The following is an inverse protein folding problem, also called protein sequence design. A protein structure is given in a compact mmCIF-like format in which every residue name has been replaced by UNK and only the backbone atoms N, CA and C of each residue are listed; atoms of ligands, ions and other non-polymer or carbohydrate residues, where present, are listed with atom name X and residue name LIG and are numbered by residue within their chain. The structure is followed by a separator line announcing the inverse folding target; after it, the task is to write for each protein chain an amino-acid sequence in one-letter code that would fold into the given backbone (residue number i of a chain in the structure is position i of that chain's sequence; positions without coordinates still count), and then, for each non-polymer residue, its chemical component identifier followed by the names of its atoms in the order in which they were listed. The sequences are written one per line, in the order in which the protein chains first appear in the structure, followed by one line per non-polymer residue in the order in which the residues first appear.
data_IF_691291051569
#
_entry.id   IF_691291051569
#
_cell.length_a   1.000
_cell.length_b   1.000
_cell.length_c   1.000
_cell.angle_alpha   90.00
_cell.angle_beta   90.00
_cell.angle_gamma   90.00
#
_symmetry.space_group_name_H-M   'P 1'
#
loop_
_entity.id
_entity.type
_entity.pdbx_description
1 polymer ?
#
# COMPACT_ATOMS: atom_id res chain seq x y z
N UNK A 1 -41.26 20.57 -43.45
CA UNK A 1 -41.21 20.88 -42.02
C UNK A 1 -41.48 22.37 -41.40
N UNK A 2 -41.94 22.72 -40.49
CA UNK A 2 -42.42 23.87 -40.30
C UNK A 2 -41.34 24.20 -39.66
N UNK A 3 -41.22 25.86 -39.51
CA UNK A 3 -40.22 26.33 -38.39
C UNK A 3 -40.00 26.00 -36.99
N UNK A 4 -41.34 25.83 -36.79
CA UNK A 4 -41.39 25.20 -35.43
C UNK A 4 -40.78 24.00 -35.05
N UNK A 5 -40.88 23.01 -36.30
CA UNK A 5 -40.54 21.54 -35.77
C UNK A 5 -38.54 22.05 -36.18
N UNK A 6 -38.07 22.37 -36.69
CA UNK A 6 -36.95 22.32 -36.82
C UNK A 6 -35.90 22.94 -35.24
N UNK A 7 -36.90 24.33 -34.70
CA UNK A 7 -36.34 24.77 -33.94
C UNK A 7 -36.47 23.44 -32.66
N UNK A 8 -37.68 23.09 -32.97
CA UNK A 8 -37.80 21.95 -31.33
C UNK A 8 -36.71 20.65 -31.52
N UNK A 9 -36.17 20.02 -32.82
CA UNK A 9 -35.54 19.16 -33.08
C UNK A 9 -34.17 19.62 -33.09
N UNK A 10 -34.12 20.89 -33.64
CA UNK A 10 -32.73 21.84 -32.69
C UNK A 10 -32.31 21.23 -30.69
N UNK A 11 -33.33 22.07 -30.40
CA UNK A 11 -33.74 21.62 -29.20
C UNK A 11 -33.36 20.86 -28.37
N UNK A 12 -34.34 19.92 -28.87
CA UNK A 12 -33.67 18.54 -28.67
C UNK A 12 -31.98 17.83 -28.67
N UNK A 13 -31.42 18.29 -30.28
CA UNK A 13 -30.33 18.00 -30.23
C UNK A 13 -28.87 18.51 -29.46
N UNK A 14 -29.39 19.61 -29.40
CA UNK A 14 -28.79 20.25 -27.89
C UNK A 14 -28.62 20.22 -26.66
N UNK A 15 -30.22 19.68 -26.34
CA UNK A 15 -30.03 18.77 -24.97
C UNK A 15 -29.33 17.53 -24.68
N UNK A 16 -29.35 16.64 -25.53
CA UNK A 16 -29.36 15.85 -25.92
C UNK A 16 -28.06 15.61 -25.35
N UNK A 17 -27.27 16.29 -26.58
CA UNK A 17 -25.79 17.08 -26.95
C UNK A 17 -25.09 16.95 -25.15
N UNK A 18 -25.86 18.46 -24.45
CA UNK A 18 -25.44 18.58 -23.06
C UNK A 18 -25.71 17.19 -22.13
N UNK A 19 -26.38 16.57 -22.42
CA UNK A 19 -26.67 15.54 -21.46
C UNK A 19 -25.39 14.28 -21.73
N UNK A 20 -25.20 14.08 -22.91
CA UNK A 20 -23.92 13.22 -23.64
C UNK A 20 -22.46 13.91 -22.93
N UNK A 21 -22.78 14.94 -22.86
CA UNK A 21 -21.04 15.38 -22.41
C UNK A 21 -21.37 15.38 -21.01
N UNK A 22 -22.28 15.48 -19.88
CA UNK A 22 -22.33 15.43 -18.53
C UNK A 22 -21.89 14.07 -18.40
N UNK A 23 -22.51 12.99 -18.82
CA UNK A 23 -22.34 11.44 -19.04
C UNK A 23 -20.97 10.96 -19.00
N UNK A 24 -20.18 11.73 -20.26
CA UNK A 24 -18.69 11.56 -20.36
C UNK A 24 -18.14 12.25 -19.50
N UNK A 25 -18.08 13.03 -19.32
CA UNK A 25 -17.26 13.86 -18.63
C UNK A 25 -17.12 13.06 -17.17
N UNK A 26 -17.85 12.48 -16.26
CA UNK A 26 -18.27 11.83 -15.38
C UNK A 26 -17.49 10.64 -15.21
N UNK A 27 -18.15 10.14 -17.05
CA UNK A 27 -17.16 8.92 -17.16
C UNK A 27 -15.58 9.05 -17.29
N UNK A 28 -14.88 9.91 -17.62
CA UNK A 28 -13.53 10.32 -17.40
C UNK A 28 -13.30 10.57 -16.85
N UNK A 29 -14.07 11.30 -15.65
CA UNK A 29 -13.23 11.91 -14.27
C UNK A 29 -13.30 10.30 -13.13
N UNK A 30 -13.97 9.67 -13.36
CA UNK A 30 -13.92 7.98 -12.69
C UNK A 30 -13.12 7.26 -13.03
N UNK A 31 -13.01 6.79 -15.00
CA UNK A 31 -11.84 6.70 -14.88
C UNK A 31 -10.55 7.03 -14.80
N UNK A 32 -10.00 8.25 -14.79
CA UNK A 32 -9.02 8.94 -14.41
C UNK A 32 -8.22 8.78 -12.71
N UNK A 33 -9.68 8.45 -12.04
CA UNK A 33 -9.32 8.44 -10.54
C UNK A 33 -9.10 6.67 -10.34
N UNK A 34 -9.63 5.78 -11.22
CA UNK A 34 -9.42 4.45 -11.03
C UNK A 34 -7.87 3.77 -12.26
N UNK A 35 -7.34 4.90 -13.00
CA UNK A 35 -6.14 4.59 -14.12
C UNK A 35 -4.82 4.34 -13.64
N UNK A 36 -4.91 4.59 -12.13
CA UNK A 36 -3.60 4.02 -11.14
C UNK A 36 -4.19 3.32 -9.62
N UNK A 37 -2.84 3.17 -9.26
CA UNK A 37 -3.15 2.29 -7.89
C UNK A 37 -3.94 3.20 -6.86
N UNK A 38 -5.53 3.32 -6.58
CA UNK A 38 -5.87 4.12 -5.75
C UNK A 38 -6.06 3.68 -4.31
N UNK A 39 -5.31 4.78 -3.68
CA UNK A 39 -5.40 4.54 -2.19
C UNK A 39 -6.80 5.06 -1.49
N UNK A 40 -7.81 4.86 -1.84
CA UNK A 40 -9.64 5.56 -1.32
C UNK A 40 -9.76 5.63 -0.01
N UNK A 41 -9.99 6.78 0.50
CA UNK A 41 -10.59 7.03 2.31
C UNK A 41 -11.47 6.11 2.25
N UNK A 42 -12.23 5.24 3.44
CA UNK A 42 -13.24 4.77 3.43
C UNK A 42 -14.35 5.74 3.32
N UNK A 43 -15.92 5.94 2.75
CA UNK A 43 -16.44 7.07 2.66
C UNK A 43 -17.04 6.92 4.18
N UNK A 44 -17.46 8.44 4.69
CA UNK A 44 -17.87 8.84 5.34
C UNK A 44 -19.37 8.03 6.09
N UNK A 45 -20.29 7.59 5.28
CA UNK A 45 -21.21 7.33 5.29
C UNK A 45 -20.78 5.72 6.03
N UNK A 46 -19.98 5.01 5.60
CA UNK A 46 -19.49 3.47 6.18
C UNK A 46 -18.64 4.02 7.42
N UNK A 47 -18.15 4.70 7.28
CA UNK A 47 -17.20 4.92 8.61
C UNK A 47 -18.12 5.48 9.79
N UNK A 48 -19.69 6.51 9.69
CA UNK A 48 -19.94 6.59 10.65
C UNK A 48 -20.91 5.30 10.97
N UNK A 49 -21.57 4.24 9.98
CA UNK A 49 -21.89 3.42 11.05
C UNK A 49 -21.19 2.07 11.98
N UNK A 50 -20.00 1.95 11.40
CA UNK A 50 -18.69 1.76 12.40
C UNK A 50 -17.26 2.26 12.51
N UNK A 51 -17.27 3.14 13.25
CA UNK A 51 -15.98 4.14 12.92
C UNK A 51 -14.91 2.87 13.19
N UNK A 52 -15.19 2.00 14.29
CA UNK A 52 -14.05 1.08 14.57
C UNK A 52 -13.51 0.51 13.76
N UNK A 53 -14.42 -0.06 13.12
CA UNK A 53 -14.29 -1.15 12.26
C UNK A 53 -12.60 -0.59 10.90
N UNK A 54 -12.76 0.76 10.77
CA UNK A 54 -12.22 1.46 9.76
C UNK A 54 -10.83 2.18 10.47
N UNK A 55 -10.35 2.13 12.08
CA UNK A 55 -9.78 2.67 12.46
C UNK A 55 -8.80 1.85 13.08
N UNK A 56 -7.35 1.56 12.74
CA UNK A 56 -6.41 0.42 12.96
C UNK A 56 -6.21 0.41 14.71
N UNK A 57 -6.50 -0.70 14.83
CA UNK A 57 -6.24 -1.45 15.89
C UNK A 57 -4.85 -1.47 16.66
N UNK A 58 -3.69 -2.24 15.30
CA UNK A 58 -2.85 -2.51 16.15
C UNK A 58 -1.27 -1.92 15.39
N UNK A 59 -1.78 -1.68 14.26
CA UNK A 59 -0.67 -0.86 13.26
C UNK A 59 -1.13 0.19 12.35
N UNK A 60 -1.09 1.28 12.53
CA UNK A 60 -1.39 2.20 11.05
C UNK A 60 -0.35 2.03 10.12
N UNK A 61 -1.11 2.20 8.80
CA UNK A 61 -0.29 2.34 7.59
C UNK A 61 -0.75 3.40 6.81
N UNK A 62 0.43 4.39 6.58
CA UNK A 62 -0.21 5.33 5.24
C UNK A 62 -0.86 6.65 5.59
N UNK A 63 -0.60 7.75 4.84
CA UNK A 63 -1.60 9.25 5.65
C UNK A 63 -2.54 9.23 6.24
N UNK A 64 -3.94 8.02 5.78
CA UNK A 64 -4.65 8.33 6.38
C UNK A 64 -5.13 7.85 7.60
N UNK A 65 -3.60 7.30 8.03
CA UNK A 65 -4.05 7.08 9.92
C UNK A 65 -2.51 7.78 10.84
N UNK A 66 -1.55 8.55 10.32
CA UNK A 66 -0.27 9.16 10.22
C UNK A 66 -0.26 9.96 11.69
N UNK A 67 -1.77 10.17 11.83
CA UNK A 67 -2.11 10.54 13.80
C UNK A 67 -2.87 9.44 14.66
N UNK A 68 -2.77 8.24 14.05
CA UNK A 68 -3.30 6.86 15.16
C UNK A 68 -2.29 6.63 15.56
N UNK A 69 -2.09 6.78 16.87
CA UNK A 69 -1.16 6.00 17.99
C UNK A 69 -1.98 3.97 18.01
N UNK A 70 -1.01 3.72 17.43
CA UNK A 70 -1.40 2.32 17.42
C UNK A 70 -0.26 1.11 18.36
N UNK A 71 -0.83 0.56 19.24
CA UNK A 71 -0.22 -0.45 20.46
C UNK A 71 1.18 -0.88 19.84
N UNK A 72 1.46 -1.16 18.67
CA UNK A 72 2.17 -2.29 17.98
C UNK A 72 3.02 -1.29 17.04
N UNK A 73 2.82 0.22 17.32
CA UNK A 73 3.70 0.96 16.85
C UNK A 73 5.50 0.97 16.49
N UNK A 74 6.33 -0.02 17.70
CA UNK A 74 7.44 -0.03 18.45
C UNK A 74 7.68 -1.32 17.42
N UNK A 75 6.90 -2.58 17.30
CA UNK A 75 6.80 -3.99 16.69
C UNK A 75 6.98 -3.20 14.86
N UNK A 76 5.99 -2.39 14.66
CA UNK A 76 6.31 -1.49 12.86
C UNK A 76 7.96 -1.31 12.84
N UNK A 77 8.26 -0.46 13.71
CA UNK A 77 9.79 0.01 13.67
C UNK A 77 10.44 -1.22 13.75
N UNK A 78 10.68 -1.94 14.57
CA UNK A 78 11.25 -3.29 14.51
C UNK A 78 11.41 -4.28 13.21
N UNK A 79 10.53 -4.36 12.53
CA UNK A 79 10.32 -4.86 11.49
C UNK A 79 11.15 -4.12 10.50
N UNK A 80 10.85 -2.89 10.51
CA UNK A 80 12.02 -2.03 9.45
C UNK A 80 13.49 -1.89 9.58
N UNK A 81 13.93 -2.19 11.12
CA UNK A 81 15.10 -2.15 11.31
C UNK A 81 16.02 -3.73 11.01
N UNK A 82 14.36 -4.56 11.04
CA UNK A 82 15.65 -6.11 10.63
C UNK A 82 15.30 -6.42 9.47
N UNK A 83 14.58 -5.34 8.58
CA UNK A 83 14.83 -5.55 6.91
C UNK A 83 16.24 -5.16 6.56
N UNK A 84 16.50 -3.37 7.24
CA UNK A 84 18.24 -2.99 7.03
C UNK A 84 19.01 -4.30 7.78
N UNK A 85 18.98 -4.63 8.46
CA UNK A 85 19.98 -5.59 9.35
C UNK A 85 20.19 -6.63 8.50
N UNK A 86 19.21 -7.25 7.68
CA UNK A 86 19.37 -8.26 6.75
C UNK A 86 19.97 -7.97 5.43
N UNK A 87 20.01 -6.19 5.22
CA UNK A 87 20.50 -6.31 4.04
C UNK A 87 21.83 -5.94 4.37
N UNK A 88 22.06 -5.57 5.88
CA UNK A 88 23.45 -5.12 5.69
C UNK A 88 24.01 -6.47 5.87
N UNK A 89 23.42 -7.63 6.66
CA UNK A 89 24.23 -8.83 7.59
C UNK A 89 24.65 -9.35 6.45
N UNK A 90 24.45 -9.45 4.98
CA UNK A 90 24.89 -10.06 4.19
C UNK A 90 26.33 -9.98 3.88
N UNK A 91 27.01 -8.82 4.24
CA UNK A 91 28.56 -8.83 4.58
C UNK A 91 28.88 -8.91 6.49
N UNK A 92 29.43 -9.97 5.88
CA UNK A 92 30.30 -10.67 7.58
C UNK A 92 31.30 -9.29 7.83
N UNK A 93 30.76 -8.08 8.75
CA UNK A 93 31.53 -6.78 9.19
C UNK A 93 31.81 -6.87 10.66
N UNK A 94 33.03 -6.94 11.22
CA UNK A 94 33.29 -7.38 12.65
C UNK A 94 33.63 -6.17 13.39
N UNK A 95 32.95 -5.16 12.78
CA UNK A 95 32.79 -3.64 13.55
C UNK A 95 31.37 -3.27 13.57
N UNK A 96 30.82 -3.17 14.80
CA UNK A 96 29.28 -2.40 14.98
C UNK A 96 29.33 -0.50 14.03
N UNK A 97 30.39 -0.05 14.63
CA UNK A 97 29.92 1.09 13.71
C UNK A 97 30.30 0.79 12.14
N UNK A 98 30.90 0.08 11.79
CA UNK A 98 30.87 -0.15 10.16
C UNK A 98 29.59 -0.64 9.41
N UNK A 99 28.93 -1.30 10.38
CA UNK A 99 27.47 -1.60 10.58
C UNK A 99 26.39 -0.39 10.25
N UNK A 100 26.09 -0.08 11.22
CA UNK A 100 25.91 1.41 11.64
C UNK A 100 26.01 2.38 9.94
N UNK A 101 27.23 2.55 10.05
CA UNK A 101 27.62 3.23 8.89
C UNK A 101 26.74 2.64 7.91
N UNK A 102 27.02 1.66 7.11
CA UNK A 102 26.12 0.85 6.15
C UNK A 102 24.64 0.72 6.20
N UNK A 103 24.28 0.51 7.44
CA UNK A 103 22.78 1.12 7.64
C UNK A 103 22.21 2.57 6.82
N UNK A 104 22.97 2.99 8.08
CA UNK A 104 22.32 4.65 7.43
C UNK A 104 22.52 5.27 5.96
N UNK A 105 24.06 4.88 5.15
CA UNK A 105 23.84 4.58 3.63
C UNK A 105 22.40 4.04 3.22
N UNK A 106 21.96 3.32 3.21
CA UNK A 106 21.14 2.29 2.94
C UNK A 106 19.93 3.09 3.03
N UNK A 107 19.67 3.84 4.40
CA UNK A 107 18.60 4.53 4.30
C UNK A 107 18.17 5.76 3.91
N UNK A 108 19.61 6.29 3.66
CA UNK A 108 19.74 7.26 3.20
C UNK A 108 19.51 7.27 1.60
N UNK A 109 19.62 6.51 1.10
CA UNK A 109 20.08 6.14 -0.73
C UNK A 109 18.30 5.70 -0.54
N UNK A 110 17.68 5.07 0.22
CA UNK A 110 15.82 4.98 0.37
C UNK A 110 14.89 6.45 0.97
N UNK A 111 15.64 7.34 1.53
CA UNK A 111 14.96 8.58 1.92
C UNK A 111 15.17 9.71 0.47
N UNK A 112 16.48 9.62 -0.14
CA UNK A 112 16.50 10.05 -1.24
C UNK A 112 15.44 9.79 -2.60
N UNK A 113 15.68 8.59 -2.52
CA UNK A 113 14.68 7.60 -3.60
C UNK A 113 13.37 7.72 -3.39
N UNK A 114 12.84 7.91 -2.05
CA UNK A 114 11.46 7.90 -1.19
C UNK A 114 10.88 9.86 -1.84
N UNK A 115 12.20 10.82 -1.59
CA UNK A 115 11.65 11.83 -1.90
C UNK A 115 11.71 12.47 -3.14
N UNK A 116 12.21 11.56 -4.02
CA UNK A 116 11.70 11.59 -5.51
C UNK A 116 10.52 10.99 -5.75
N UNK A 117 9.94 10.30 -5.12
CA UNK A 117 8.40 9.47 -5.31
C UNK A 117 7.41 10.06 -4.69
N UNK A 118 7.52 10.89 -3.44
CA UNK A 118 6.45 11.84 -2.72
C UNK A 118 5.21 11.96 -3.44
N UNK A 119 5.65 12.91 -4.41
CA UNK A 119 4.65 13.63 -5.09
C UNK A 119 4.24 12.41 -6.53
N UNK A 120 4.85 11.62 -6.98
CA UNK A 120 3.94 10.98 -7.93
C UNK A 120 3.30 10.09 -6.77
N UNK A 121 3.30 9.53 -5.60
CA UNK A 121 2.92 8.46 -4.52
C UNK A 121 1.66 9.33 -3.93
N UNK A 122 1.24 10.70 -4.19
CA UNK A 122 0.26 11.71 -3.74
C UNK A 122 -0.65 11.23 -4.79
N UNK A 123 -0.10 11.39 -6.12
CA UNK A 123 -1.20 11.22 -6.95
C UNK A 123 -1.91 9.62 -7.31
N UNK A 124 -1.58 8.70 -6.37
CA UNK A 124 -2.27 7.15 -5.68
C UNK A 124 -3.73 7.58 -4.78
N UNK A 125 -3.78 9.03 -4.04
CA UNK A 125 -4.29 9.20 -3.21
C UNK A 125 -5.40 10.23 -3.86
N UNK A 126 -6.68 9.95 -4.14
CA UNK A 126 -8.00 11.12 -4.41
C UNK A 126 -7.80 12.22 -3.40
N UNK A 127 -7.74 11.80 -2.49
CA UNK A 127 -8.21 13.17 -1.15
C UNK A 127 -6.45 13.68 -1.12
N UNK A 128 -6.67 15.03 -0.66
CA UNK A 128 -5.47 15.80 -0.41
C UNK A 128 -4.62 15.15 1.13
N UNK A 129 -4.09 14.58 0.70
CA UNK A 129 -3.11 13.88 1.61
C UNK A 129 -1.46 14.47 1.45
N UNK A 130 -0.89 14.86 2.85
CA UNK A 130 0.37 14.98 3.40
C UNK A 130 0.83 13.32 3.40
N UNK A 131 1.69 13.17 2.17
CA UNK A 131 2.65 12.10 2.75
C UNK A 131 4.06 12.59 3.54
N UNK A 132 4.94 11.97 4.13
CA UNK A 132 6.33 11.99 4.66
C UNK A 132 7.16 10.82 3.94
N UNK A 133 8.68 11.36 3.55
CA UNK A 133 9.51 10.31 3.37
C UNK A 133 9.66 9.27 4.50
N UNK A 134 10.01 9.79 5.57
CA UNK A 134 9.90 8.87 7.02
C UNK A 134 8.38 7.46 6.99
N UNK A 135 7.37 8.10 6.82
CA UNK A 135 6.13 7.08 6.89
C UNK A 135 6.35 6.20 5.44
N UNK A 136 6.76 6.64 4.62
CA UNK A 136 7.09 5.62 3.02
C UNK A 136 7.60 5.06 3.31
N UNK A 137 9.02 5.13 3.74
CA UNK A 137 10.38 4.53 4.14
C UNK A 137 9.65 3.47 5.40
N UNK A 138 9.43 3.69 6.41
CA UNK A 138 9.29 3.09 7.76
C UNK A 138 8.29 2.07 7.03
N UNK A 139 6.58 2.20 7.08
CA UNK A 139 5.81 1.47 6.79
C UNK A 139 6.29 0.68 5.46
N UNK A 140 7.04 0.81 4.23
CA UNK A 140 6.87 0.01 3.38
C UNK A 140 8.45 -1.02 3.80
N UNK A 141 8.88 -0.44 4.79
CA UNK A 141 10.09 -1.40 5.13
C UNK A 141 9.60 -2.69 6.02
N UNK A 142 8.19 -2.23 7.07
CA UNK A 142 7.71 -3.05 7.47
C UNK A 142 7.11 -3.85 7.09
N UNK A 143 5.94 -3.87 5.64
CA UNK A 143 5.25 -4.67 4.47
C UNK A 143 6.65 -4.95 4.17
N UNK A 144 7.09 -4.97 3.76
CA UNK A 144 8.23 -5.94 2.88
C UNK A 144 8.58 -6.87 3.89
N UNK A 145 9.16 -6.60 5.25
CA UNK A 145 9.55 -7.60 6.26
C UNK A 145 8.73 -8.24 6.76
N UNK A 146 7.56 -8.27 6.93
CA UNK A 146 6.43 -9.05 7.36
C UNK A 146 6.23 -9.98 6.32
N UNK A 147 6.34 -9.87 4.71
CA UNK A 147 6.19 -10.26 3.82
C UNK A 147 7.40 -11.61 3.51
N UNK A 148 8.53 -10.97 3.51
CA UNK A 148 9.65 -12.08 3.89
C UNK A 148 9.45 -13.13 4.70
N UNK A 149 9.45 -12.53 6.11
CA UNK A 149 9.09 -13.40 7.33
C UNK A 149 7.80 -14.92 6.99
N UNK A 150 7.10 -14.32 6.17
CA UNK A 150 5.68 -15.29 5.90
C UNK A 150 6.50 -16.00 4.97
N UNK A 151 6.59 -15.48 4.04
CA UNK A 151 7.21 -16.39 2.89
C UNK A 151 8.06 -17.41 3.58
N UNK A 152 9.20 -17.00 4.18
CA UNK A 152 10.33 -17.76 4.35
C UNK A 152 9.40 -18.77 5.92
N UNK A 153 8.42 -18.83 6.21
CA UNK A 153 8.39 -19.81 7.41
C UNK A 153 6.93 -20.49 6.91
N UNK A 154 6.66 -20.21 5.45
CA UNK A 154 5.65 -21.00 4.50
C UNK A 154 6.89 -22.27 4.30
N UNK A 155 7.99 -21.82 3.30
CA UNK A 155 8.99 -22.71 2.78
C UNK A 155 9.17 -23.82 4.26
N UNK A 156 9.61 -23.53 5.38
CA UNK A 156 10.11 -24.09 6.27
C UNK A 156 8.94 -25.51 6.71
N UNK A 157 7.75 -25.09 6.63
CA UNK A 157 6.50 -25.68 6.88
C UNK A 157 6.29 -27.03 5.36
N UNK A 158 6.67 -26.25 4.04
CA UNK A 158 6.95 -27.51 3.23
C UNK A 158 7.95 -28.51 2.78
N UNK A 159 8.94 -28.04 3.31
CA UNK A 159 10.37 -28.92 4.15
C UNK A 159 9.90 -29.77 4.79
N UNK A 160 9.30 -29.89 6.16
CA UNK A 160 9.03 -30.52 6.89
C UNK A 160 8.13 -31.71 6.45
N UNK A 161 7.00 -31.63 5.52
CA UNK A 161 5.98 -32.28 4.96
C UNK A 161 6.99 -33.34 4.17
N UNK A 162 7.68 -32.78 3.32
CA UNK A 162 8.35 -33.67 2.70
C UNK A 162 9.81 -34.69 3.36
N UNK A 163 10.42 -34.21 4.39
CA UNK A 163 11.28 -35.11 5.36
C UNK A 163 10.44 -36.33 6.05
N UNK A 164 9.30 -35.96 6.10
CA UNK A 164 8.35 -36.84 7.07
C UNK A 164 8.06 -38.52 6.56
N UNK A 165 8.22 -38.46 5.13
CA UNK A 165 8.16 -39.78 4.76
C UNK A 165 9.10 -41.18 4.40
N UNK A 166 9.92 -41.30 5.44
CA UNK A 166 10.05 -42.74 5.53
C UNK A 166 10.55 -43.30 7.35
N UNK A 167 10.06 -44.05 8.04
CA UNK A 167 9.90 -44.88 8.99
C UNK A 167 8.63 -45.80 9.51
N UNK A 168 8.76 -46.94 9.00
CA UNK A 168 7.25 -47.40 9.53
C UNK A 168 7.09 -49.06 8.90
N UNK A 169 7.99 -49.63 8.58
CA UNK A 169 7.65 -50.81 8.92
C UNK A 169 8.72 -52.29 9.69
N UNK A 170 8.91 -52.37 10.61
CA UNK A 170 9.40 -52.87 11.60
C UNK A 170 8.90 -54.08 12.08
N UNK A 171 8.45 -54.99 11.56
CA UNK A 171 7.69 -56.35 11.53
C UNK A 171 7.44 -56.70 13.16
N UNK A 172 6.09 -57.00 13.19
CA UNK A 172 5.62 -57.68 14.17
C UNK A 172 5.73 -59.49 14.15
N UNK A 173 6.38 -59.81 15.11
CA UNK A 173 6.19 -61.48 15.72
C UNK A 173 5.14 -61.85 15.32
#
# INVERSE_FOLDING_TARGET
MSRGDEDSENALKSHTSGIHNTITLGAQKTISLFSSACMCRVPENLRNQNSSAYTPHLISIGPYHQHIETPMQHIKLYYANNLFLRLTQGTVLPDRKESEKKEFEVLKECVKEMKRLVDDAVKSYPDDVSLNEEMMVVDGCFILELLYKYYGLMKADEKKTIDGGDSGNSKLS
#
